data_IF_409994973579
#
_entry.id   IF_409994973579
#
_cell.length_a   1.000
_cell.length_b   1.000
_cell.length_c   1.000
_cell.angle_alpha   90.00
_cell.angle_beta   90.00
_cell.angle_gamma   90.00
#
_symmetry.space_group_name_H-M   'P 1'
#
loop_
_entity.id
_entity.type
_entity.pdbx_description
1 polymer ?
#
# COMPACT_ATOMS: atom_id res chain seq x y z
N UNK A 1 -11.59 -24.97 -52.48
CA UNK A 1 -12.24 -24.20 -51.93
C UNK A 1 -13.18 -24.56 -50.63
N UNK A 2 -11.84 -24.52 -49.32
CA UNK A 2 -12.01 -25.03 -48.25
C UNK A 2 -11.83 -24.20 -47.34
N UNK A 3 -12.97 -23.76 -46.89
CA UNK A 3 -13.52 -22.92 -45.92
C UNK A 3 -12.92 -22.67 -44.68
N UNK A 4 -11.56 -22.16 -43.86
CA UNK A 4 -11.36 -22.29 -42.65
C UNK A 4 -12.02 -21.19 -41.56
N UNK A 5 -12.49 -22.31 -40.92
CA UNK A 5 -13.47 -21.34 -39.80
C UNK A 5 -12.83 -21.15 -38.74
N UNK A 6 -12.98 -19.76 -38.84
CA UNK A 6 -11.70 -19.05 -37.72
C UNK A 6 -12.39 -19.50 -35.73
N UNK A 7 -12.13 -19.60 -34.88
CA UNK A 7 -12.64 -20.02 -33.98
C UNK A 7 -13.34 -18.54 -33.44
N UNK A 8 -14.24 -19.06 -32.65
CA UNK A 8 -14.97 -18.14 -32.21
C UNK A 8 -14.44 -17.60 -30.85
N UNK A 9 -14.59 -16.02 -30.26
CA UNK A 9 -13.84 -16.02 -29.73
C UNK A 9 -14.54 -16.22 -28.09
N UNK A 10 -13.86 -16.61 -27.30
CA UNK A 10 -13.95 -16.37 -25.73
C UNK A 10 -15.17 -15.84 -24.88
N UNK A 11 -16.04 -16.33 -24.85
CA UNK A 11 -16.64 -15.82 -24.12
C UNK A 11 -16.48 -14.64 -22.76
N UNK A 12 -16.79 -13.19 -22.72
CA UNK A 12 -16.23 -12.80 -21.61
C UNK A 12 -17.01 -13.35 -20.46
N UNK A 13 -16.25 -13.07 -18.96
CA UNK A 13 -17.38 -13.85 -18.14
C UNK A 13 -18.10 -13.01 -17.62
N UNK A 14 -19.41 -13.33 -17.21
CA UNK A 14 -20.36 -12.05 -16.82
C UNK A 14 -19.99 -11.94 -15.27
N UNK A 15 -19.61 -10.46 -15.26
CA UNK A 15 -19.17 -10.01 -13.89
C UNK A 15 -20.72 -9.84 -12.96
N UNK A 16 -21.54 -10.09 -13.15
CA UNK A 16 -22.95 -10.42 -12.60
C UNK A 16 -22.79 -11.33 -11.75
N UNK A 17 -22.46 -13.00 -12.13
CA UNK A 17 -21.92 -14.10 -11.15
C UNK A 17 -20.95 -14.32 -10.24
N UNK A 18 -19.87 -13.02 -10.61
CA UNK A 18 -18.80 -13.31 -9.62
C UNK A 18 -19.31 -12.23 -8.21
N UNK A 19 -19.48 -11.52 -9.16
CA UNK A 19 -20.60 -10.42 -7.66
C UNK A 19 -21.24 -11.04 -7.01
N UNK A 20 -22.03 -12.00 -7.53
CA UNK A 20 -23.40 -12.81 -6.36
C UNK A 20 -22.39 -13.99 -5.84
N UNK A 21 -21.48 -14.07 -6.01
CA UNK A 21 -20.73 -15.44 -5.67
C UNK A 21 -20.02 -15.11 -4.14
N UNK A 22 -19.14 -13.57 -4.93
CA UNK A 22 -18.37 -12.73 -3.18
C UNK A 22 -19.52 -12.64 -2.87
N UNK A 23 -20.82 -12.02 -3.06
CA UNK A 23 -21.90 -11.76 -2.03
C UNK A 23 -22.45 -13.02 -1.16
N UNK A 24 -22.27 -14.20 -1.74
CA UNK A 24 -22.90 -15.13 -1.18
C UNK A 24 -21.74 -15.45 0.08
N UNK A 25 -20.41 -16.21 -0.26
CA UNK A 25 -19.42 -16.17 0.17
C UNK A 25 -19.48 -14.87 1.63
N UNK A 26 -19.70 -13.75 1.27
CA UNK A 26 -19.59 -12.45 2.00
C UNK A 26 -21.02 -12.96 3.32
N UNK A 27 -21.44 -13.20 2.46
CA UNK A 27 -22.99 -13.73 3.77
C UNK A 27 -22.33 -15.41 4.75
N UNK A 28 -21.83 -15.90 4.17
CA UNK A 28 -21.26 -16.93 5.15
C UNK A 28 -20.36 -16.97 5.52
N UNK A 29 -19.51 -15.56 5.60
CA UNK A 29 -18.51 -15.23 6.27
C UNK A 29 -18.87 -14.28 7.71
N UNK A 30 -19.94 -14.09 7.44
CA UNK A 30 -20.82 -12.91 8.50
C UNK A 30 -21.48 -13.28 9.50
N UNK A 31 -21.95 -14.86 8.68
CA UNK A 31 -22.74 -15.61 9.38
C UNK A 31 -22.04 -16.50 10.55
N UNK A 32 -20.64 -16.83 10.55
CA UNK A 32 -19.71 -17.27 11.21
C UNK A 32 -18.48 -16.79 11.62
N UNK A 33 -18.37 -15.44 12.50
CA UNK A 33 -17.09 -14.99 13.02
C UNK A 33 -16.07 -16.14 13.50
N UNK A 34 -15.10 -16.13 13.28
CA UNK A 34 -14.71 -17.11 13.47
C UNK A 34 -13.80 -16.88 14.77
N UNK A 35 -14.03 -16.98 15.71
CA UNK A 35 -13.83 -17.14 16.87
C UNK A 35 -12.47 -17.95 17.53
N UNK A 36 -11.21 -17.35 17.27
CA UNK A 36 -10.24 -18.08 17.69
C UNK A 36 -9.73 -17.80 18.75
N UNK A 37 -9.80 -19.20 19.50
CA UNK A 37 -9.94 -19.68 21.02
C UNK A 37 -8.46 -20.11 21.09
N UNK A 38 -7.69 -18.53 21.26
CA UNK A 38 -6.06 -18.86 22.12
C UNK A 38 -6.15 -20.11 23.12
N UNK A 39 -5.66 -21.04 22.99
CA UNK A 39 -4.32 -21.93 23.95
C UNK A 39 -3.69 -21.48 24.16
N UNK A 40 -3.78 -20.97 25.12
CA UNK A 40 -2.54 -20.58 26.01
C UNK A 40 -1.92 -22.19 27.22
N UNK A 41 -0.53 -22.86 26.83
CA UNK A 41 -0.27 -23.44 27.43
C UNK A 41 0.73 -22.94 28.09
N UNK A 42 0.52 -23.02 29.46
CA UNK A 42 1.21 -22.52 30.57
C UNK A 42 2.95 -22.76 30.94
N UNK A 43 4.04 -22.42 30.81
CA UNK A 43 5.53 -22.72 30.29
C UNK A 43 6.13 -21.60 31.43
N UNK A 44 6.44 -22.63 32.47
CA UNK A 44 7.47 -21.83 33.27
C UNK A 44 8.65 -20.81 33.46
N UNK A 45 8.32 -19.71 34.18
CA UNK A 45 9.46 -18.38 34.65
C UNK A 45 9.93 -17.90 33.53
N UNK A 46 9.38 -16.75 33.80
CA UNK A 46 10.30 -15.45 32.62
C UNK A 46 9.36 -14.41 32.46
N UNK A 47 9.40 -13.38 33.32
CA UNK A 47 8.63 -12.52 33.72
C UNK A 47 9.31 -11.05 32.53
N UNK A 48 8.09 -10.88 31.77
CA UNK A 48 8.28 -10.00 30.46
C UNK A 48 7.32 -8.57 30.55
N UNK A 49 7.85 -7.76 30.69
CA UNK A 49 7.60 -6.41 30.83
C UNK A 49 6.57 -5.96 29.41
N UNK A 50 5.86 -5.45 29.38
CA UNK A 50 4.99 -4.86 28.94
C UNK A 50 5.46 -3.46 28.93
N UNK A 51 5.91 -3.03 26.99
CA UNK A 51 6.73 -1.80 26.73
C UNK A 51 5.61 -1.72 25.63
N UNK A 52 4.51 -0.39 26.63
CA UNK A 52 3.56 0.51 25.64
C UNK A 52 4.28 1.75 25.46
N UNK A 53 4.26 1.61 23.88
CA UNK A 53 5.32 3.32 23.37
C UNK A 53 4.22 3.59 23.14
N UNK A 54 3.61 4.80 24.37
CA UNK A 54 2.46 5.94 24.51
C UNK A 54 3.75 6.63 23.73
N UNK A 55 2.94 7.31 22.40
CA UNK A 55 3.42 8.53 21.55
C UNK A 55 2.47 9.50 22.63
N UNK A 56 3.19 10.60 23.69
CA UNK A 56 1.77 11.83 23.99
C UNK A 56 3.32 13.16 24.48
N UNK A 57 4.30 13.74 23.52
CA UNK A 57 4.71 14.59 23.81
C UNK A 57 4.46 16.17 24.01
N UNK A 58 4.22 16.40 24.91
CA UNK A 58 3.45 17.86 25.53
C UNK A 58 4.89 18.19 25.89
N UNK A 59 5.55 18.97 24.94
CA UNK A 59 6.30 19.85 25.01
C UNK A 59 5.76 21.22 26.00
N UNK A 60 5.87 21.25 27.52
CA UNK A 60 6.03 22.52 28.49
C UNK A 60 7.19 22.63 28.75
N UNK A 61 7.47 24.22 28.01
CA UNK A 61 8.45 24.61 28.23
C UNK A 61 8.74 25.23 29.34
N UNK A 62 9.10 25.06 30.73
CA UNK A 62 9.45 26.07 31.60
C UNK A 62 10.49 26.83 31.03
N UNK A 63 9.99 28.19 31.18
CA UNK A 63 11.11 29.19 31.30
C UNK A 63 11.58 30.21 32.51
N UNK A 64 13.01 29.20 33.11
CA UNK A 64 13.79 29.82 34.27
C UNK A 64 15.12 30.41 33.78
N UNK A 65 15.17 31.61 33.75
CA UNK A 65 16.67 32.74 33.84
C UNK A 65 16.49 33.66 33.70
N UNK A 66 16.56 34.13 34.62
CA UNK A 66 17.09 35.77 34.67
C UNK A 66 17.35 36.93 33.71
N UNK A 67 16.87 37.48 33.95
CA UNK A 67 17.10 38.84 32.94
C UNK A 67 18.15 39.67 33.83
N UNK A 68 18.80 40.53 33.39
CA UNK A 68 20.08 41.67 34.21
C UNK A 68 18.88 42.87 33.95
N UNK A 69 19.18 43.52 35.18
CA UNK A 69 18.68 44.98 35.18
C UNK A 69 19.44 45.93 35.02
N UNK A 70 19.76 46.67 33.71
CA UNK A 70 20.75 47.99 33.64
C UNK A 70 19.99 48.91 33.13
N UNK A 71 19.29 50.51 33.27
CA UNK A 71 19.40 51.11 32.58
C UNK A 71 20.07 51.85 31.75
N UNK A 72 19.54 52.01 30.70
CA UNK A 72 20.95 52.88 29.63
C UNK A 72 20.71 54.26 30.20
N UNK A 73 21.62 55.03 29.82
CA UNK A 73 21.33 56.89 30.27
C UNK A 73 20.86 57.27 29.34
N UNK A 74 19.95 58.51 28.86
CA UNK A 74 19.34 59.27 28.00
C UNK A 74 19.90 59.11 26.86
N UNK A 75 19.10 58.87 26.11
CA UNK A 75 19.81 59.33 24.59
C UNK A 75 18.52 60.46 24.62
N UNK A 76 18.60 61.85 24.06
CA UNK A 76 18.28 62.25 23.33
C UNK A 76 18.01 62.60 22.21
N UNK A 77 16.58 62.85 21.72
CA UNK A 77 15.88 62.68 20.44
C UNK A 77 16.10 63.80 19.40
N UNK A 78 17.25 63.52 18.48
CA UNK A 78 17.34 64.34 17.11
C UNK A 78 16.76 63.69 16.18
N UNK A 79 16.44 64.80 15.05
CA UNK A 79 15.46 64.41 14.22
C UNK A 79 16.49 63.80 12.81
N UNK A 80 16.32 62.63 13.07
CA UNK A 80 16.89 61.76 11.66
C UNK A 80 16.55 60.26 11.71
N UNK A 81 15.46 60.22 11.72
CA UNK A 81 14.72 58.90 11.43
C UNK A 81 14.82 59.02 9.99
N UNK A 82 14.47 57.52 9.83
CA UNK A 82 14.23 56.76 8.21
C UNK A 82 15.53 56.50 7.71
N UNK A 83 15.87 55.44 7.54
CA UNK A 83 16.54 54.35 6.54
C UNK A 83 17.48 53.39 7.24
N UNK A 84 16.68 52.19 7.50
CA UNK A 84 17.12 50.93 8.21
C UNK A 84 15.83 50.01 8.70
N UNK A 85 15.28 49.70 7.32
CA UNK A 85 14.06 48.47 7.72
C UNK A 85 14.50 47.71 6.32
N UNK A 86 15.38 46.99 6.68
CA UNK A 86 15.49 45.58 5.83
C UNK A 86 16.49 44.43 6.59
N UNK A 87 15.55 43.41 6.55
CA UNK A 87 16.41 42.40 6.56
C UNK A 87 15.84 41.49 8.19
N UNK A 88 14.30 42.09 8.39
CA UNK A 88 13.25 41.11 9.30
C UNK A 88 12.81 40.32 8.70
N UNK A 89 13.39 39.30 7.91
CA UNK A 89 12.25 37.84 7.51
C UNK A 89 12.06 37.53 8.64
N UNK A 90 10.36 37.61 8.56
CA UNK A 90 9.20 37.43 9.75
C UNK A 90 9.85 35.79 9.82
N UNK A 91 10.83 36.13 11.14
CA UNK A 91 10.50 34.43 11.71
C UNK A 91 9.29 33.55 11.68
N UNK A 92 8.34 33.85 11.82
CA UNK A 92 6.89 33.25 11.43
C UNK A 92 6.86 32.17 9.97
N UNK A 93 7.53 32.80 8.95
CA UNK A 93 7.98 32.51 7.66
C UNK A 93 8.48 31.64 7.33
N UNK A 94 9.57 31.52 8.36
CA UNK A 94 10.64 30.40 8.53
C UNK A 94 10.10 28.95 9.79
N UNK A 95 9.10 29.25 10.70
CA UNK A 95 8.57 28.59 11.44
C UNK A 95 7.35 27.49 10.69
N UNK A 96 6.82 28.62 10.32
CA UNK A 96 5.91 28.05 9.10
C UNK A 96 5.98 27.25 8.30
N UNK A 97 7.52 26.94 7.58
CA UNK A 97 8.64 26.40 6.74
C UNK A 97 8.52 25.06 7.36
N UNK A 98 9.07 25.07 8.37
CA UNK A 98 9.49 24.09 9.59
C UNK A 98 8.45 23.65 10.41
N UNK A 99 6.94 23.89 10.63
CA UNK A 99 5.95 23.28 11.07
C UNK A 99 5.54 22.57 9.69
N UNK A 100 5.32 22.99 8.73
CA UNK A 100 4.95 22.05 7.55
C UNK A 100 5.95 20.70 7.08
N UNK A 101 6.76 20.90 8.24
CA UNK A 101 7.89 19.78 8.09
C UNK A 101 7.83 18.85 9.22
N UNK A 102 6.15 19.26 10.01
CA UNK A 102 5.77 17.87 10.85
C UNK A 102 6.19 16.90 9.58
N UNK A 103 7.10 15.82 9.33
CA UNK A 103 6.75 14.64 8.59
C UNK A 103 6.13 14.09 8.18
N UNK A 104 5.91 14.77 6.40
CA UNK A 104 4.76 13.92 5.87
C UNK A 104 4.43 12.70 6.12
N UNK A 105 3.08 11.57 6.28
CA UNK A 105 2.98 10.25 6.86
C UNK A 105 3.36 9.78 5.32
N UNK A 106 4.88 8.69 6.05
CA UNK A 106 4.81 7.92 5.21
C UNK A 106 4.10 6.58 4.87
N UNK A 107 4.17 5.80 3.75
CA UNK A 107 3.26 5.09 3.23
C UNK A 107 4.59 3.60 2.74
N UNK A 108 3.99 2.38 3.61
CA UNK A 108 4.69 1.29 3.87
C UNK A 108 3.98 0.47 3.25
N UNK A 109 4.91 -0.46 2.36
CA UNK A 109 4.44 -2.31 1.46
C UNK A 109 5.21 -3.07 2.14
N UNK A 110 4.98 -4.37 2.53
CA UNK A 110 5.45 -5.00 3.13
C UNK A 110 5.08 -6.18 1.77
N UNK A 111 6.54 -6.45 0.93
CA UNK A 111 6.06 -7.59 -0.19
C UNK A 111 7.13 -8.76 -0.26
N UNK A 112 6.65 -9.77 -0.15
CA UNK A 112 7.52 -10.61 -0.82
C UNK A 112 7.38 -11.42 -2.38
N UNK A 113 8.41 -12.23 -2.89
CA UNK A 113 7.77 -12.98 -4.05
C UNK A 113 7.86 -14.45 -3.76
N UNK A 114 7.54 -14.88 -5.27
CA UNK A 114 8.23 -16.41 -4.94
C UNK A 114 9.14 -16.71 -5.24
N UNK A 115 10.05 -16.09 -5.72
CA UNK A 115 11.80 -16.56 -5.23
C UNK A 115 11.98 -16.46 -3.60
N UNK A 116 11.30 -15.91 -2.39
CA UNK A 116 11.81 -15.45 -1.35
C UNK A 116 12.08 -14.03 -1.08
N UNK A 117 12.51 -13.68 -1.77
CA UNK A 117 12.58 -12.29 -1.62
C UNK A 117 12.08 -11.36 -1.21
N UNK A 118 12.31 -10.36 -0.43
CA UNK A 118 11.29 -9.83 0.98
C UNK A 118 11.40 -8.42 0.86
N UNK A 119 10.37 -7.19 1.23
CA UNK A 119 11.20 -5.75 1.14
C UNK A 119 9.75 -5.28 2.36
N UNK A 120 9.83 -4.74 3.35
CA UNK A 120 9.37 -3.51 3.71
C UNK A 120 9.60 -2.72 3.97
N UNK A 121 8.90 -1.41 2.77
CA UNK A 121 9.53 -0.43 2.87
C UNK A 121 8.74 0.85 2.53
N UNK A 122 9.13 2.01 3.42
CA UNK A 122 8.48 3.46 2.98
C UNK A 122 8.81 3.91 1.54
N UNK A 123 7.95 3.84 0.86
CA UNK A 123 7.53 3.91 -0.27
C UNK A 123 7.38 5.54 -1.26
N UNK A 124 6.42 6.22 0.11
CA UNK A 124 6.26 7.16 -0.17
C UNK A 124 6.07 8.19 1.21
N UNK A 125 6.21 9.81 0.90
CA UNK A 125 5.60 10.30 1.85
C UNK A 125 4.90 11.86 1.43
N UNK A 126 3.93 11.80 1.79
CA UNK A 126 2.83 12.51 1.47
C UNK A 126 2.61 12.30 -0.07
N UNK A 127 2.84 13.05 -1.13
CA UNK A 127 2.63 13.00 -2.18
C UNK A 127 4.07 12.00 -3.19
N UNK A 128 5.08 12.50 -2.52
CA UNK A 128 6.77 12.38 -3.19
C UNK A 128 6.30 10.85 -2.81
N UNK A 129 7.32 10.12 -4.38
CA UNK A 129 7.61 8.66 -4.03
C UNK A 129 9.16 9.18 -4.04
N UNK A 130 9.70 8.17 -3.15
CA UNK A 130 10.99 7.52 -3.29
C UNK A 130 11.16 6.15 -4.66
N UNK A 131 12.23 6.79 -5.40
CA UNK A 131 12.76 6.38 -6.70
C UNK A 131 13.82 5.04 -6.18
N UNK A 132 14.46 4.94 -5.38
CA UNK A 132 14.81 4.23 -4.83
C UNK A 132 13.91 2.85 -4.55
N UNK A 133 12.79 3.13 -3.39
CA UNK A 133 11.79 2.34 -2.98
C UNK A 133 11.57 1.47 -4.23
N UNK A 134 10.84 2.63 -5.24
CA UNK A 134 9.93 2.17 -6.49
C UNK A 134 10.74 1.27 -6.88
N UNK A 135 12.31 1.50 -7.16
CA UNK A 135 12.97 0.07 -7.86
C UNK A 135 13.13 -0.70 -6.92
N UNK A 136 13.82 -0.78 -6.25
CA UNK A 136 13.35 -1.81 -5.31
C UNK A 136 11.93 -2.93 -5.62
N UNK A 137 10.96 -2.58 -5.28
CA UNK A 137 9.86 -2.99 -5.46
C UNK A 137 9.52 -3.46 -7.13
N UNK A 138 9.74 -2.68 -7.71
CA UNK A 138 10.22 -3.11 -9.43
C UNK A 138 10.56 -4.47 -9.56
N UNK A 139 11.72 -4.68 -8.93
CA UNK A 139 12.45 -5.90 -8.94
C UNK A 139 11.43 -6.83 -8.51
N UNK A 140 11.25 -6.51 -7.13
CA UNK A 140 10.25 -7.70 -6.48
C UNK A 140 9.46 -8.10 -7.51
N UNK A 141 8.49 -7.54 -7.33
CA UNK A 141 7.48 -7.28 -8.72
C UNK A 141 7.51 -7.86 -10.59
N UNK A 142 9.09 -8.11 -10.63
CA UNK A 142 9.36 -8.70 -11.62
C UNK A 142 8.84 -9.72 -12.14
N UNK A 143 9.18 -9.81 -13.76
CA UNK A 143 8.54 -11.30 -14.05
C UNK A 143 9.58 -12.11 -13.72
N UNK A 144 9.34 -13.23 -12.91
CA UNK A 144 10.37 -14.24 -12.05
C UNK A 144 10.76 -15.32 -12.71
N UNK A 145 9.73 -15.18 -14.22
CA UNK A 145 10.34 -16.65 -14.79
C UNK A 145 11.21 -15.90 -16.00
N UNK A 146 11.13 -15.01 -16.68
CA UNK A 146 12.14 -14.41 -17.41
C UNK A 146 13.37 -13.63 -16.70
N UNK A 147 13.26 -13.50 -15.29
CA UNK A 147 14.22 -12.79 -14.67
C UNK A 147 13.84 -10.69 -14.91
N UNK A 148 12.72 -10.13 -15.93
CA UNK A 148 12.93 -9.36 -16.19
C UNK A 148 11.68 -7.94 -15.74
N UNK A 149 12.62 -7.09 -15.58
CA UNK A 149 11.59 -5.87 -15.01
C UNK A 149 10.89 -5.33 -16.19
N UNK A 150 9.88 -4.68 -15.19
CA UNK A 150 8.42 -3.89 -16.38
C UNK A 150 8.38 -2.82 -15.81
N UNK A 151 7.30 -2.41 -16.50
CA UNK A 151 6.66 -0.94 -15.41
C UNK A 151 6.01 -0.97 -13.90
N UNK A 152 6.17 0.07 -13.17
CA UNK A 152 5.31 -0.58 -12.02
C UNK A 152 4.64 0.86 -11.95
N UNK A 153 3.54 1.05 -12.27
CA UNK A 153 3.03 2.72 -11.89
C UNK A 153 2.77 2.68 -10.47
N UNK A 154 3.00 3.49 -9.90
CA UNK A 154 2.96 3.78 -7.95
C UNK A 154 1.09 3.72 -7.65
N UNK A 155 0.24 3.54 -8.39
CA UNK A 155 -0.72 3.28 -8.25
C UNK A 155 -1.17 1.87 -7.49
N UNK A 156 -0.63 1.31 -8.25
CA UNK A 156 -0.80 -0.76 -8.01
C UNK A 156 -0.06 -0.54 -6.03
N UNK A 157 1.39 -0.24 -6.08
CA UNK A 157 1.77 0.24 -4.81
C UNK A 157 0.98 0.74 -3.91
N UNK A 158 0.07 1.24 -3.94
CA UNK A 158 -0.44 2.17 -3.12
C UNK A 158 -1.91 1.08 -2.88
N UNK A 159 -2.63 0.88 -3.80
CA UNK A 159 -3.41 -0.07 -3.24
C UNK A 159 -3.32 -1.56 -2.66
N UNK A 160 -1.92 -1.96 -3.01
CA UNK A 160 -1.21 -3.21 -1.98
C UNK A 160 -0.93 -2.27 -0.70
N UNK A 161 -0.55 -1.22 -0.72
CA UNK A 161 -0.12 -0.52 0.68
C UNK A 161 -1.65 -0.49 1.78
N UNK A 162 -2.31 -0.12 0.88
CA UNK A 162 -4.00 0.48 1.46
C UNK A 162 -4.40 -1.12 1.96
N UNK A 163 -4.43 -1.86 1.09
CA UNK A 163 -5.01 -3.15 1.34
C UNK A 163 -4.31 -3.97 2.88
N UNK A 164 -3.11 -3.76 2.72
CA UNK A 164 -2.20 -3.92 4.24
C UNK A 164 -2.76 -3.21 5.13
N UNK A 165 -3.12 -2.43 5.40
CA UNK A 165 -3.02 -1.26 6.46
C UNK A 165 -4.24 -2.00 6.82
N UNK A 166 -5.37 -2.38 6.06
CA UNK A 166 -6.76 -2.70 6.24
C UNK A 166 -6.41 -4.31 7.09
N UNK A 167 -5.61 -4.97 7.31
CA UNK A 167 -4.41 -6.13 8.36
C UNK A 167 -3.55 -5.60 9.34
N UNK A 168 -3.68 -4.28 9.00
CA UNK A 168 -2.47 -3.50 9.98
C UNK A 168 -1.04 -4.37 10.45
N UNK A 169 -0.69 -4.96 8.89
CA UNK A 169 0.80 -4.87 8.25
C UNK A 169 1.53 -5.99 9.07
N UNK A 170 0.27 -7.09 9.55
CA UNK A 170 0.80 -8.26 10.34
C UNK A 170 1.53 -9.58 9.90
N UNK A 171 1.62 -8.95 8.68
CA UNK A 171 2.32 -10.30 7.18
C UNK A 171 2.49 -9.68 5.78
N UNK A 172 3.56 -10.02 5.45
CA UNK A 172 3.58 -10.35 3.74
C UNK A 172 3.16 -10.13 2.95
N UNK A 173 2.81 -9.79 2.16
CA UNK A 173 1.50 -10.39 0.79
C UNK A 173 2.56 -10.81 -0.04
N UNK A 174 2.32 -11.99 0.05
CA UNK A 174 3.19 -13.18 -0.73
C UNK A 174 2.86 -12.38 -2.94
N UNK A 175 3.66 -12.39 -3.50
CA UNK A 175 3.27 -11.95 -5.02
C UNK A 175 4.06 -12.87 -5.44
N UNK A 176 2.28 -13.62 -6.00
CA UNK A 176 3.14 -15.26 -6.94
C UNK A 176 3.24 -14.48 -8.40
N UNK A 177 2.54 -13.39 -9.00
CA UNK A 177 2.78 -12.72 -10.33
C UNK A 177 2.49 -11.40 -10.21
N UNK A 178 4.25 -10.42 -10.47
CA UNK A 178 3.67 -9.51 -10.76
C UNK A 178 3.51 -8.89 -12.57
N UNK A 179 4.62 -8.11 -13.04
CA UNK A 179 4.92 -8.05 -14.16
C UNK A 179 5.39 -9.27 -14.61
N UNK A 180 4.40 -9.38 -16.43
CA UNK A 180 4.86 -10.30 -17.26
C UNK A 180 5.28 -10.10 -18.31
N UNK A 181 5.94 -10.84 -18.80
CA UNK A 181 6.75 -10.50 -20.52
C UNK A 181 5.67 -11.03 -21.17
N UNK A 182 5.73 -10.63 -22.65
CA UNK A 182 4.83 -11.15 -23.80
C UNK A 182 5.08 -12.86 -23.94
N UNK A 183 6.43 -13.19 -23.58
CA UNK A 183 6.63 -14.54 -23.86
C UNK A 183 5.93 -15.73 -22.49
N UNK A 184 6.57 -14.75 -21.20
CA UNK A 184 5.93 -15.81 -20.19
C UNK A 184 4.02 -15.25 -19.61
N UNK A 185 3.80 -14.38 -20.63
CA UNK A 185 1.89 -14.37 -20.40
C UNK A 185 1.41 -15.74 -21.31
N UNK A 186 2.04 -15.78 -23.11
CA UNK A 186 1.63 -16.21 -23.62
C UNK A 186 1.72 -18.26 -23.07
N UNK A 187 2.87 -18.31 -22.43
CA UNK A 187 3.22 -19.96 -21.79
C UNK A 187 2.02 -20.15 -20.71
N UNK A 188 1.02 -18.99 -19.92
CA UNK A 188 0.49 -19.20 -19.13
C UNK A 188 -0.80 -19.56 -19.58
N UNK A 189 -1.20 -20.73 -18.89
CA UNK A 189 -2.72 -21.71 -19.82
C UNK A 189 -3.80 -20.64 -19.28
N UNK A 190 -4.51 -19.98 -20.10
CA UNK A 190 -6.25 -18.60 -19.84
C UNK A 190 -5.35 -17.45 -19.09
N UNK A 191 -3.91 -17.30 -19.84
CA UNK A 191 -3.97 -15.99 -19.66
C UNK A 191 -4.55 -15.18 -20.74
N UNK A 192 -5.17 -14.07 -20.04
CA UNK A 192 -5.20 -12.70 -21.23
C UNK A 192 -4.32 -12.57 -22.12
N UNK A 193 -4.47 -12.46 -23.48
CA UNK A 193 -3.43 -11.74 -24.49
C UNK A 193 -3.13 -10.35 -23.61
N UNK A 194 -4.58 -9.57 -23.88
CA UNK A 194 -4.58 -8.23 -23.34
C UNK A 194 -4.22 -8.19 -21.62
N UNK A 195 -3.63 -9.14 -21.34
CA UNK A 195 -3.37 -9.14 -19.04
C UNK A 195 -2.50 -7.57 -18.89
N UNK A 196 -3.40 -7.01 -17.77
CA UNK A 196 -2.71 -5.98 -17.28
C UNK A 196 -1.45 -6.27 -16.59
N UNK A 197 -0.83 -7.60 -16.29
CA UNK A 197 0.21 -7.85 -16.34
C UNK A 197 1.26 -7.43 -17.15
N UNK A 198 0.83 -7.45 -18.29
CA UNK A 198 2.18 -6.90 -19.56
C UNK A 198 2.12 -5.87 -19.15
N UNK A 199 1.34 -4.58 -18.50
CA UNK A 199 2.00 -3.19 -18.30
C UNK A 199 1.86 -2.98 -17.15
N UNK A 200 2.40 -4.14 -15.98
CA UNK A 200 2.43 -3.60 -14.50
C UNK A 200 1.56 -3.54 -14.30
N UNK A 201 0.28 -3.36 -14.03
CA UNK A 201 -0.75 -3.04 -13.43
C UNK A 201 -1.61 -3.85 -12.48
N UNK A 202 -1.06 -5.24 -12.57
CA UNK A 202 -1.73 -6.33 -11.73
C UNK A 202 -1.05 -6.95 -11.16
N UNK A 203 -0.81 -7.89 -9.98
CA UNK A 203 -0.45 -8.37 -9.21
C UNK A 203 -1.24 -9.46 -8.73
N UNK A 204 -1.04 -11.07 -8.75
CA UNK A 204 -1.27 -11.91 -8.00
C UNK A 204 -1.07 -12.59 -6.57
N UNK A 205 -1.62 -12.75 -5.59
CA UNK A 205 -1.44 -12.22 -4.37
C UNK A 205 -2.10 -13.67 -3.68
N UNK A 206 -1.03 -13.70 -2.53
CA UNK A 206 -1.31 -14.71 -1.26
C UNK A 206 -1.25 -14.02 -0.04
N UNK A 207 -1.31 -14.17 1.12
CA UNK A 207 -1.17 -13.95 1.97
C UNK A 207 -1.20 -15.07 2.97
N UNK A 208 -0.47 -15.22 3.66
CA UNK A 208 0.11 -16.51 4.55
C UNK A 208 -0.81 -17.08 5.99
N UNK A 209 -2.04 -17.90 5.73
CA UNK A 209 -2.44 -18.52 7.30
C UNK A 209 -3.76 -17.43 6.63
N UNK A 210 -4.45 -17.24 5.06
CA UNK A 210 -5.10 -16.34 4.92
C UNK A 210 -5.88 -17.03 3.71
N UNK A 211 -7.48 -17.27 3.92
CA UNK A 211 -8.15 -17.87 2.40
C UNK A 211 -8.24 -16.96 1.71
N UNK A 212 -7.78 -17.48 0.67
CA UNK A 212 -8.38 -16.91 -0.75
C UNK A 212 -9.30 -15.88 -0.95
N UNK A 213 -10.83 -16.34 -0.49
CA UNK A 213 -11.93 -15.93 -0.25
C UNK A 213 -11.75 -14.31 0.78
N UNK A 214 -11.07 -14.40 1.73
CA UNK A 214 -10.99 -13.05 2.88
C UNK A 214 -9.97 -12.42 2.15
N UNK A 215 -9.07 -12.89 1.69
CA UNK A 215 -7.81 -11.83 0.77
C UNK A 215 -8.94 -11.37 -0.55
N UNK A 216 -9.63 -11.99 -1.16
CA UNK A 216 -10.51 -11.39 -2.03
C UNK A 216 -11.72 -10.12 -1.50
N UNK A 217 -12.51 -10.62 -0.75
CA UNK A 217 -13.06 -9.78 0.01
C UNK A 217 -12.55 -8.94 1.17
N UNK A 218 -11.24 -8.60 1.20
CA UNK A 218 -10.81 -7.39 1.66
C UNK A 218 -10.32 -6.64 -0.33
N UNK A 219 -9.54 -7.12 -0.82
CA UNK A 219 -9.47 -6.19 -2.16
C UNK A 219 -11.01 -5.88 -2.71
N UNK A 220 -12.27 -6.20 -2.85
CA UNK A 220 -13.35 -6.25 -2.98
C UNK A 220 -14.55 -5.14 -1.95
N UNK A 221 -13.85 -4.78 -0.90
CA UNK A 221 -14.04 -3.69 0.04
C UNK A 221 -13.79 -2.72 -0.06
N UNK A 222 -11.98 -2.66 -0.41
CA UNK A 222 -11.09 -1.82 -1.34
C UNK A 222 -11.89 -1.19 -2.87
N UNK A 223 -12.19 -1.67 -3.89
CA UNK A 223 -12.40 -1.93 -4.65
C UNK A 223 -13.80 -0.96 -4.62
N UNK A 224 -15.01 -1.43 -4.07
CA UNK A 224 -16.31 -0.85 -3.67
C UNK A 224 -15.76 0.70 -2.86
N UNK A 225 -14.52 1.24 -2.04
CA UNK A 225 -14.36 2.40 -1.97
C UNK A 225 -13.69 3.13 -3.08
N UNK A 226 -12.58 2.76 -4.24
CA UNK A 226 -12.04 3.50 -4.51
C UNK A 226 -12.65 3.74 -5.96
N UNK A 227 -13.85 2.60 -6.32
CA UNK A 227 -14.28 3.01 -7.82
C UNK A 227 -13.85 1.92 -8.60
N UNK A 228 -12.87 0.83 -8.10
CA UNK A 228 -12.06 0.87 -9.45
C UNK A 228 -11.66 -0.37 -8.89
N UNK A 229 -10.21 -1.22 -9.54
CA UNK A 229 -10.40 -2.89 -9.33
C UNK A 229 -10.54 -3.63 -10.15
N UNK A 230 -10.21 -4.54 -10.82
CA UNK A 230 -10.55 -5.79 -10.83
C UNK A 230 -9.82 -6.89 -10.19
N UNK A 231 -10.39 -8.12 -10.07
CA UNK A 231 -10.55 -8.57 -8.86
C UNK A 231 -10.90 -10.04 -9.52
N UNK A 232 -9.81 -10.80 -9.80
CA UNK A 232 -9.75 -12.51 -9.84
C UNK A 232 -9.90 -13.45 -8.49
N UNK A 233 -10.50 -14.36 -8.48
CA UNK A 233 -10.38 -15.51 -7.47
C UNK A 233 -10.11 -16.54 -7.85
N UNK A 234 -8.74 -17.15 -7.43
CA UNK A 234 -8.70 -18.93 -8.38
C UNK A 234 -8.16 -18.85 -6.93
N UNK A 235 -7.83 -20.78 -7.04
CA UNK A 235 -7.63 -21.57 -6.24
C UNK A 235 -7.15 -21.30 -5.05
N UNK A 236 -5.47 -20.76 -5.44
CA UNK A 236 -4.29 -20.85 -5.57
C UNK A 236 -3.75 -18.86 -4.92
N UNK A 237 -4.40 -17.93 -5.51
CA UNK A 237 -4.43 -16.62 -5.16
C UNK A 237 -5.41 -15.80 -5.63
N UNK A 238 -5.18 -14.39 -5.21
CA UNK A 238 -6.54 -13.83 -5.77
C UNK A 238 -5.82 -12.20 -6.71
N UNK A 239 -6.21 -12.31 -7.99
CA UNK A 239 -5.57 -11.16 -8.86
C UNK A 239 -5.91 -10.02 -8.79
N UNK A 240 -5.64 -8.72 -8.61
CA UNK A 240 -5.84 -7.47 -8.52
C UNK A 240 -5.07 -6.84 -9.29
N UNK A 241 -5.96 -6.02 -9.86
CA UNK A 241 -5.72 -4.58 -10.71
C UNK A 241 -5.75 -3.35 -10.69
N UNK A 242 -5.16 -2.50 -11.19
CA UNK A 242 -5.78 -0.82 -11.20
C UNK A 242 -6.72 -0.73 -12.35
N UNK A 243 -7.03 -1.83 -13.43
CA UNK A 243 -7.89 -1.34 -14.39
C UNK A 243 -9.35 -0.99 -13.98
N UNK A 244 -10.62 -1.07 -14.47
CA UNK A 244 -11.87 -0.77 -14.08
C UNK A 244 -12.50 -2.15 -13.45
N UNK A 245 -13.32 -1.56 -12.66
CA UNK A 245 -14.22 -2.25 -11.82
C UNK A 245 -14.84 -3.58 -12.44
N UNK A 246 -14.36 -4.93 -11.96
CA UNK A 246 -14.75 -5.91 -12.56
C UNK A 246 -14.53 -7.16 -11.37
N UNK A 247 -15.29 -7.79 -11.39
CA UNK A 247 -15.11 -9.52 -10.36
C UNK A 247 -15.26 -10.50 -11.49
N UNK A 248 -14.39 -11.64 -11.34
CA UNK A 248 -13.95 -12.82 -11.99
C UNK A 248 -13.98 -14.23 -11.09
N UNK A 249 -14.41 -15.08 -11.49
CA UNK A 249 -13.69 -16.50 -10.55
C UNK A 249 -13.70 -17.53 -11.40
N UNK A 250 -12.31 -18.19 -11.25
CA UNK A 250 -11.67 -19.17 -11.61
C UNK A 250 -11.85 -20.79 -10.93
N UNK A 251 -12.81 -21.62 -10.15
CA UNK A 251 -12.42 -22.32 -10.13
C UNK A 251 -12.05 -23.71 -11.30
N UNK A 252 -11.21 -24.56 -11.00
CA UNK A 252 -11.24 -25.49 -11.52
C UNK A 252 -12.43 -26.54 -11.56
N UNK A 253 -13.41 -26.83 -13.08
CA UNK A 253 -14.26 -27.79 -12.67
C UNK A 253 -13.73 -29.10 -12.85
#
# INVERSE_FOLDING_TARGET
MHELQRPRPAARPDGAQGARALLRLGREALAHPAQGRVIRRAGRAGRLQNQTVSYAARARVELHGGAPRGNPPGVTTTRRSLLCAAAAVPLGVLWARAARAAAAPERFVWLRNGAGEEAAIAYRAGEEYDAQALAKLRHLLRDMHAGAEGPLPPLLVDMLSVLQEQWGYTRPLIVRSGFRTQRTNASLEGAAPASLHLVGQAADLTVPGMAANDLAMGVWTLSRRMGFLGIGVYPRFVHLDIGPQRVWTRWAR
#
